data_IF_509681411753
#
_entry.id   IF_509681411753
#
_cell.length_a   1.000
_cell.length_b   1.000
_cell.length_c   1.000
_cell.angle_alpha   90.00
_cell.angle_beta   90.00
_cell.angle_gamma   90.00
#
_symmetry.space_group_name_H-M   'P 1'
#
loop_
_entity.id
_entity.type
_entity.pdbx_description
1 polymer ?
#
# COMPACT_ATOMS: atom_id res chain seq x y z
N UNK A 1 15.28 12.95 34.45
CA UNK A 1 16.03 13.94 34.06
C UNK A 1 16.81 13.32 32.44
N UNK A 2 16.31 13.18 31.71
CA UNK A 2 16.77 12.32 30.85
C UNK A 2 17.64 13.34 30.48
N UNK A 3 19.01 12.68 30.21
CA UNK A 3 20.58 13.69 29.26
C UNK A 3 20.83 13.86 28.37
N UNK A 4 20.60 15.20 27.96
CA UNK A 4 20.52 15.48 26.71
C UNK A 4 21.90 14.89 25.75
N UNK A 5 21.98 13.98 25.19
CA UNK A 5 22.62 13.59 24.03
C UNK A 5 23.51 14.46 23.45
N UNK A 6 25.16 14.58 23.73
CA UNK A 6 26.08 15.60 22.92
C UNK A 6 26.19 15.44 21.35
N UNK A 7 25.54 15.97 20.67
CA UNK A 7 25.56 15.30 18.88
C UNK A 7 26.88 16.06 18.64
N UNK A 8 28.46 16.36 19.26
CA UNK A 8 28.89 16.77 18.92
C UNK A 8 30.51 15.92 19.33
N UNK A 9 30.22 14.63 19.75
CA UNK A 9 31.07 13.43 19.84
C UNK A 9 30.85 12.66 18.54
N UNK A 10 29.56 12.98 17.53
CA UNK A 10 29.56 12.30 16.81
C UNK A 10 29.90 12.77 15.14
N UNK A 11 30.82 14.25 15.30
CA UNK A 11 31.43 14.48 14.22
C UNK A 11 32.69 13.91 13.36
N UNK A 12 32.68 13.81 12.05
CA UNK A 12 34.19 13.27 11.94
C UNK A 12 35.42 14.13 12.23
N UNK A 13 36.53 13.91 12.57
CA UNK A 13 37.82 14.59 12.99
C UNK A 13 38.29 14.98 11.84
N UNK A 14 38.10 15.12 10.57
CA UNK A 14 38.35 15.90 9.71
C UNK A 14 37.25 16.41 9.44
N UNK A 15 36.78 17.60 9.60
CA UNK A 15 35.91 18.54 8.99
C UNK A 15 33.90 18.17 9.95
N UNK A 16 33.44 19.33 10.22
CA UNK A 16 32.07 19.92 11.11
C UNK A 16 31.41 19.15 10.14
N UNK A 17 30.98 17.21 9.93
CA UNK A 17 30.45 16.74 9.73
C UNK A 17 29.72 15.09 10.17
N UNK A 18 28.55 15.19 10.88
CA UNK A 18 28.21 14.01 11.18
C UNK A 18 28.49 12.64 10.55
N UNK A 19 28.86 11.99 11.62
CA UNK A 19 28.96 10.32 11.04
C UNK A 19 27.53 9.79 10.23
N UNK A 20 27.40 9.24 9.12
CA UNK A 20 26.29 8.69 8.91
C UNK A 20 25.16 7.91 9.52
N UNK A 21 26.20 6.60 10.46
CA UNK A 21 25.47 6.06 11.21
C UNK A 21 24.62 6.66 12.52
N UNK A 22 25.00 7.98 13.07
CA UNK A 22 24.49 8.78 13.80
C UNK A 22 22.97 9.60 12.98
N UNK A 23 23.28 9.90 12.09
CA UNK A 23 22.00 10.40 11.17
C UNK A 23 21.17 9.60 11.17
N UNK A 24 21.32 8.39 10.28
CA UNK A 24 20.47 7.39 10.78
C UNK A 24 19.95 6.52 11.79
N UNK A 25 20.69 6.69 13.38
CA UNK A 25 20.09 6.62 14.18
C UNK A 25 18.88 7.80 14.44
N UNK A 26 19.29 9.25 14.44
CA UNK A 26 18.49 10.29 14.69
C UNK A 26 17.54 10.11 14.01
N UNK A 27 17.24 9.66 12.24
CA UNK A 27 16.29 9.86 11.22
C UNK A 27 15.09 8.87 11.58
N UNK A 28 15.56 7.66 12.32
CA UNK A 28 14.93 6.20 12.62
C UNK A 28 14.36 6.65 14.18
N UNK A 29 14.63 7.35 14.70
CA UNK A 29 13.92 7.67 16.10
C UNK A 29 12.82 8.58 16.18
N UNK A 30 13.11 9.78 14.89
CA UNK A 30 12.55 10.73 14.50
C UNK A 30 11.11 9.97 14.11
N UNK A 31 11.31 9.30 12.95
CA UNK A 31 10.01 8.44 12.00
C UNK A 31 9.57 7.44 13.13
N UNK A 32 10.17 6.84 14.47
CA UNK A 32 9.00 6.10 15.21
C UNK A 32 8.52 6.82 16.19
N UNK A 33 8.17 8.05 15.98
CA UNK A 33 7.55 9.22 16.83
C UNK A 33 8.00 9.25 18.40
N UNK A 34 9.11 8.88 18.77
CA UNK A 34 9.61 9.50 19.83
C UNK A 34 9.59 10.89 20.37
N UNK A 35 9.99 11.49 19.46
CA UNK A 35 9.72 13.49 19.63
C UNK A 35 8.86 13.55 19.03
N UNK A 36 7.82 14.83 19.78
CA UNK A 36 6.67 15.41 19.31
C UNK A 36 6.83 16.08 18.09
N UNK A 37 8.41 16.50 18.22
CA UNK A 37 9.02 17.70 16.96
C UNK A 37 10.13 18.15 16.57
N UNK A 38 10.64 17.83 15.60
CA UNK A 38 12.07 17.97 15.01
C UNK A 38 12.63 18.82 15.74
N UNK A 39 12.24 20.06 16.37
CA UNK A 39 13.18 21.09 17.24
C UNK A 39 13.07 20.30 18.48
N UNK A 40 12.59 19.62 18.81
CA UNK A 40 12.55 18.64 20.75
C UNK A 40 13.54 17.46 20.08
N UNK A 41 13.66 16.91 18.83
CA UNK A 41 14.63 15.97 18.54
C UNK A 41 16.54 16.93 19.01
N UNK A 42 16.18 18.29 17.85
CA UNK A 42 17.27 18.99 17.47
C UNK A 42 18.35 19.16 19.08
N UNK A 43 17.03 19.42 20.01
CA UNK A 43 17.51 20.04 21.59
C UNK A 43 18.21 18.79 22.12
N UNK A 44 16.98 17.12 22.06
CA UNK A 44 17.29 16.04 22.64
C UNK A 44 19.18 15.95 22.53
N UNK A 45 19.35 16.14 21.03
CA UNK A 45 20.75 15.57 20.57
C UNK A 45 22.33 17.10 20.48
N UNK A 46 21.04 18.31 21.09
CA UNK A 46 22.44 19.22 20.78
C UNK A 46 23.00 20.00 19.37
N UNK A 47 21.42 19.20 18.55
CA UNK A 47 22.44 19.61 16.70
C UNK A 47 22.16 21.02 16.57
N UNK A 48 23.68 21.75 16.24
CA UNK A 48 23.55 22.88 15.79
C UNK A 48 23.29 23.47 14.32
N UNK A 49 21.86 23.95 14.34
CA UNK A 49 21.46 24.14 12.89
C UNK A 49 19.93 23.94 12.90
N UNK A 50 19.09 24.92 13.17
CA UNK A 50 18.07 24.77 12.55
C UNK A 50 17.27 23.39 11.55
N UNK A 51 17.74 23.93 10.44
CA UNK A 51 16.99 23.27 9.23
C UNK A 51 18.29 21.92 9.10
N UNK A 52 19.13 21.19 10.16
CA UNK A 52 19.88 19.89 9.46
C UNK A 52 19.58 18.94 9.64
N UNK A 53 18.35 18.69 10.62
CA UNK A 53 17.79 17.38 10.33
C UNK A 53 16.57 17.74 9.64
N UNK A 54 15.83 18.66 9.10
CA UNK A 54 14.42 18.86 8.15
C UNK A 54 15.76 18.33 7.14
N UNK A 55 17.09 18.39 6.49
CA UNK A 55 17.63 18.57 5.08
C UNK A 55 17.82 16.70 5.39
N UNK A 56 18.15 16.12 6.46
CA UNK A 56 18.56 14.32 6.58
C UNK A 56 17.12 13.93 6.38
N UNK A 57 16.31 14.58 6.68
CA UNK A 57 14.79 13.75 6.97
C UNK A 57 14.34 14.02 5.08
N UNK A 58 14.44 14.82 4.48
CA UNK A 58 13.92 15.38 2.96
C UNK A 58 14.70 13.93 2.15
N UNK A 59 16.60 14.19 2.57
CA UNK A 59 17.37 13.28 1.75
C UNK A 59 17.22 11.59 2.07
N UNK A 60 17.06 11.70 3.35
CA UNK A 60 16.39 9.52 3.41
C UNK A 60 14.63 9.57 2.70
N UNK A 61 14.04 10.29 2.41
CA UNK A 61 12.72 10.58 2.41
C UNK A 61 13.22 10.14 0.90
N UNK A 62 13.83 10.87 0.10
CA UNK A 62 14.22 11.06 -1.17
C UNK A 62 15.25 9.82 -2.03
N UNK A 63 15.95 9.31 -1.15
CA UNK A 63 16.52 8.36 -1.17
C UNK A 63 16.03 7.22 -1.21
N UNK A 64 14.69 6.76 -0.64
CA UNK A 64 13.93 5.20 -0.79
C UNK A 64 14.05 4.73 0.43
N UNK A 65 15.05 5.16 1.64
CA UNK A 65 15.42 3.73 2.87
C UNK A 65 14.25 3.74 4.18
N UNK A 66 13.16 4.54 3.60
CA UNK A 66 12.12 4.53 4.41
C UNK A 66 11.34 3.55 4.54
N UNK A 67 11.44 3.00 6.12
CA UNK A 67 10.76 1.73 6.05
C UNK A 67 9.11 2.20 5.75
N UNK A 68 8.65 0.88 4.71
CA UNK A 68 6.98 1.29 4.22
C UNK A 68 5.85 2.22 5.05
N UNK A 69 5.88 1.49 6.47
CA UNK A 69 5.49 1.99 7.53
C UNK A 69 4.98 3.40 7.40
N UNK A 70 5.95 4.16 7.21
CA UNK A 70 6.34 5.70 7.97
C UNK A 70 5.27 6.32 7.09
N UNK A 71 6.07 6.00 5.38
CA UNK A 71 5.17 6.77 4.40
C UNK A 71 3.37 6.98 4.67
N UNK A 72 3.03 6.24 5.56
CA UNK A 72 1.49 6.32 5.34
C UNK A 72 1.47 7.55 7.01
N UNK A 73 2.29 7.89 7.91
CA UNK A 73 1.81 8.49 8.45
C UNK A 73 1.87 9.96 8.91
N UNK A 74 2.13 10.85 7.60
CA UNK A 74 2.88 11.97 7.49
C UNK A 74 1.91 12.81 6.64
N UNK A 75 0.99 12.14 5.96
CA UNK A 75 0.40 12.53 4.87
C UNK A 75 -1.13 13.24 5.69
N UNK A 76 -1.06 13.82 6.86
CA UNK A 76 -2.26 14.25 8.12
C UNK A 76 -2.06 15.22 7.96
N UNK A 77 -1.37 16.41 6.85
CA UNK A 77 -1.90 17.75 6.97
C UNK A 77 -3.44 17.68 5.99
N UNK A 78 -4.07 18.24 6.90
CA UNK A 78 -5.65 18.60 6.52
C UNK A 78 -5.80 19.54 5.02
N UNK A 79 -5.19 19.14 3.71
CA UNK A 79 -5.73 20.00 2.54
C UNK A 79 -7.45 19.59 2.24
N UNK A 80 -7.78 20.50 1.89
CA UNK A 80 -8.92 20.77 1.45
C UNK A 80 -9.37 19.83 0.14
N UNK A 81 -8.58 19.91 -0.51
CA UNK A 81 -7.96 18.57 -1.41
C UNK A 81 -8.20 17.04 -1.16
N UNK A 82 -7.83 16.60 -0.01
CA UNK A 82 -7.35 15.48 0.31
C UNK A 82 -9.10 14.68 0.67
N UNK A 83 -10.00 15.86 1.34
CA UNK A 83 -11.29 15.46 1.65
C UNK A 83 -12.02 15.51 0.69
N UNK A 84 -12.33 16.27 -0.25
CA UNK A 84 -13.04 15.89 -1.67
C UNK A 84 -12.61 15.26 -2.70
N UNK A 85 -10.87 14.22 -2.92
CA UNK A 85 -10.45 13.14 -3.12
C UNK A 85 -11.12 12.20 -2.77
N UNK A 86 -10.99 12.19 -1.01
CA UNK A 86 -11.64 10.65 -0.46
C UNK A 86 -13.25 10.74 -0.65
N UNK A 87 -14.06 11.78 -0.85
CA UNK A 87 -15.20 11.89 -0.94
C UNK A 87 -15.26 11.24 -2.31
N UNK A 88 -15.02 11.78 -3.39
CA UNK A 88 -14.99 11.17 -5.04
C UNK A 88 -14.60 9.08 -5.04
N UNK A 89 -13.97 9.28 -3.91
CA UNK A 89 -12.77 8.05 -4.11
C UNK A 89 -14.25 6.84 -3.22
N UNK A 90 -14.80 7.78 -2.14
CA UNK A 90 -16.00 6.75 -1.27
C UNK A 90 -17.22 6.70 -2.08
N UNK A 91 -17.92 7.96 -3.16
CA UNK A 91 -18.73 7.84 -3.99
C UNK A 91 -18.36 6.95 -5.25
N UNK A 92 -17.15 6.84 -5.58
CA UNK A 92 -16.77 5.65 -6.95
C UNK A 92 -16.53 4.32 -6.23
N UNK A 93 -16.42 3.84 -4.90
CA UNK A 93 -16.33 3.06 -4.58
C UNK A 93 -17.80 1.86 -4.53
N UNK A 94 -18.83 2.86 -3.98
CA UNK A 94 -20.23 2.52 -3.62
C UNK A 94 -20.88 2.18 -4.83
N UNK A 95 -20.59 2.81 -5.68
CA UNK A 95 -20.70 3.07 -7.23
C UNK A 95 -20.63 1.68 -7.76
N UNK A 96 -19.26 0.80 -7.63
CA UNK A 96 -18.61 0.36 -7.88
C UNK A 96 -19.54 -0.95 -7.44
N UNK A 97 -19.86 -1.02 -6.04
CA UNK A 97 -20.40 -2.32 -5.15
C UNK A 97 -21.26 -2.47 -5.68
N UNK A 98 -22.28 -1.51 -5.97
CA UNK A 98 -23.88 -1.21 -6.50
C UNK A 98 -23.59 -2.33 -7.71
N UNK A 99 -22.64 -1.76 -9.12
CA UNK A 99 -22.73 -2.55 -10.25
C UNK A 99 -22.25 -3.80 -9.97
N UNK A 100 -21.66 -3.85 -9.42
CA UNK A 100 -21.18 -5.78 -8.95
C UNK A 100 -21.82 -6.07 -8.49
N UNK A 101 -23.00 -5.61 -7.07
CA UNK A 101 -24.28 -6.30 -6.91
C UNK A 101 -25.23 -6.92 -7.93
N UNK A 102 -25.35 -5.74 -8.70
CA UNK A 102 -26.25 -5.72 -10.24
C UNK A 102 -26.04 -7.13 -10.83
N UNK A 103 -24.43 -7.10 -11.31
CA UNK A 103 -24.06 -8.10 -11.94
C UNK A 103 -23.89 -9.66 -11.33
N UNK A 104 -23.79 -9.69 -10.07
CA UNK A 104 -23.87 -10.81 -8.86
C UNK A 104 -25.53 -11.48 -9.91
N UNK A 105 -26.10 -10.56 -8.78
CA UNK A 105 -27.31 -11.11 -9.00
C UNK A 105 -27.61 -11.70 -10.73
N UNK A 106 -27.59 -11.11 -11.28
CA UNK A 106 -27.62 -11.54 -13.13
C UNK A 106 -27.60 -12.60 -13.66
N UNK A 107 -26.00 -12.86 -12.77
CA UNK A 107 -25.49 -14.06 -13.16
C UNK A 107 -26.22 -15.34 -12.10
N UNK A 108 -26.83 -14.95 -11.08
CA UNK A 108 -27.35 -15.96 -10.13
C UNK A 108 -28.66 -16.51 -10.91
N UNK A 109 -29.29 -15.38 -11.00
CA UNK A 109 -30.50 -15.64 -12.02
C UNK A 109 -30.20 -15.92 -13.60
N UNK A 110 -29.28 -15.94 -14.14
CA UNK A 110 -28.74 -16.58 -15.33
C UNK A 110 -29.03 -18.11 -15.16
N UNK A 111 -27.81 -18.35 -13.83
CA UNK A 111 -27.40 -19.64 -13.18
C UNK A 111 -28.75 -20.30 -13.38
N UNK A 112 -29.14 -20.11 -12.14
CA UNK A 112 -31.00 -20.23 -11.84
C UNK A 112 -31.83 -20.79 -13.47
N UNK A 113 -31.79 -19.69 -13.92
CA UNK A 113 -32.35 -19.90 -15.37
C UNK A 113 -32.15 -21.06 -16.28
N UNK A 114 -30.33 -21.39 -16.41
CA UNK A 114 -29.92 -22.95 -17.09
C UNK A 114 -30.28 -23.93 -16.25
N UNK A 115 -30.45 -23.89 -14.60
CA UNK A 115 -30.98 -24.86 -14.22
C UNK A 115 -32.78 -25.32 -14.24
N UNK A 116 -33.45 -24.54 -14.28
CA UNK A 116 -34.45 -24.74 -14.58
C UNK A 116 -34.88 -25.44 -16.42
N UNK A 117 -34.14 -24.60 -17.18
CA UNK A 117 -34.60 -25.05 -18.84
C UNK A 117 -33.77 -26.28 -18.67
N UNK A 118 -32.47 -26.44 -17.73
CA UNK A 118 -32.19 -28.23 -18.18
C UNK A 118 -33.26 -28.61 -17.44
N UNK A 119 -33.54 -29.12 -15.66
CA UNK A 119 -34.54 -29.68 -16.08
C UNK A 119 -36.09 -29.74 -16.61
N UNK A 120 -36.81 -28.92 -16.93
CA UNK A 120 -38.03 -28.55 -17.18
C UNK A 120 -38.10 -28.97 -19.04
N UNK A 121 -36.80 -28.79 -19.47
CA UNK A 121 -36.42 -29.13 -21.04
C UNK A 121 -35.71 -30.07 -21.37
N UNK A 122 -35.09 -30.29 -20.66
CA UNK A 122 -34.33 -31.50 -20.92
C UNK A 122 -32.85 -31.28 -21.56
N UNK A 123 -32.26 -29.77 -21.92
CA UNK A 123 -31.64 -29.14 -22.99
C UNK A 123 -30.28 -29.30 -21.85
N UNK A 124 -29.18 -29.84 -22.47
CA UNK A 124 -27.71 -29.54 -21.94
C UNK A 124 -26.95 -28.38 -22.68
N UNK A 125 -27.78 -26.97 -21.38
CA UNK A 125 -27.39 -25.95 -22.01
C UNK A 125 -25.81 -25.64 -21.57
N UNK A 126 -25.25 -26.19 -20.54
CA UNK A 126 -24.37 -26.04 -19.88
C UNK A 126 -22.72 -26.38 -20.74
N UNK A 127 -21.74 -25.49 -21.24
CA UNK A 127 -21.01 -25.75 -21.66
C UNK A 127 -20.10 -26.77 -20.55
N UNK A 128 -19.99 -27.83 -21.35
CA UNK A 128 -19.10 -29.26 -21.30
C UNK A 128 -17.90 -28.84 -21.67
N UNK A 129 -16.34 -28.10 -20.86
CA UNK A 129 -14.91 -28.27 -21.16
C UNK A 129 -14.89 -29.92 -21.46
N UNK A 130 -13.46 -30.18 -22.97
CA UNK A 130 -13.44 -31.63 -22.60
C UNK A 130 -14.56 -32.22 -23.15
N UNK A 131 -15.45 -32.08 -24.02
CA UNK A 131 -16.46 -33.21 -25.05
C UNK A 131 -15.70 -33.06 -26.07
N UNK A 132 -15.33 -31.90 -26.98
CA UNK A 132 -14.41 -31.88 -28.20
C UNK A 132 -13.55 -32.47 -28.01
N UNK A 133 -12.53 -32.82 -26.97
CA UNK A 133 -11.16 -33.30 -27.13
C UNK A 133 -11.06 -34.85 -26.66
N UNK A 134 -12.19 -34.78 -26.15
CA UNK A 134 -12.85 -36.86 -25.52
C UNK A 134 -13.17 -37.11 -27.27
N UNK A 135 -14.05 -36.56 -27.49
CA UNK A 135 -14.74 -37.31 -29.51
C UNK A 135 -13.50 -37.50 -30.10
N UNK A 136 -12.38 -36.69 -30.08
CA UNK A 136 -10.83 -36.44 -31.02
C UNK A 136 -9.99 -37.54 -30.47
N UNK A 137 -9.99 -38.22 -29.24
CA UNK A 137 -9.13 -39.12 -28.16
C UNK A 137 -9.72 -40.41 -28.78
N UNK A 138 -11.24 -40.38 -28.73
CA UNK A 138 -11.83 -41.50 -29.14
C UNK A 138 -11.97 -42.31 -30.84
N UNK A 139 -12.04 -40.79 -31.73
CA UNK A 139 -11.67 -41.16 -32.72
C UNK A 139 -10.32 -41.57 -33.21
N UNK A 140 -9.68 -41.13 -32.34
CA UNK A 140 -7.94 -41.52 -33.08
C UNK A 140 -7.76 -42.91 -32.38
N UNK A 141 -8.45 -43.60 -31.46
CA UNK A 141 -7.89 -44.70 -30.58
C UNK A 141 -8.44 -45.60 -31.62
N UNK A 142 -9.76 -45.13 -32.36
CA UNK A 142 -10.60 -46.69 -33.38
C UNK A 142 -9.95 -46.76 -34.52
N UNK A 143 -9.13 -45.28 -34.89
CA UNK A 143 -8.12 -46.40 -36.33
C UNK A 143 -6.96 -46.35 -36.31
N UNK A 144 -6.69 -46.90 -34.78
CA UNK A 144 -5.32 -48.09 -34.67
C UNK A 144 -5.70 -49.52 -34.55
#
# INVERSE_FOLDING_TARGET
MERYKNSNAFLHSKGKRYKSSFKEEVVQEILSGRFSSIDAARRYYGISGGDTLSKWLKEYVCIGDLPKEVKTMQKKEKSPNLELELEKQTKKIRELEELLRKEKLKNDLNNAFIDIAEEDFGLDLRKKYGAKRLVELKQRNKTK
#
